data_IF_421839072206
#
_entry.id   IF_421839072206
#
_cell.length_a   1.000
_cell.length_b   1.000
_cell.length_c   1.000
_cell.angle_alpha   90.00
_cell.angle_beta   90.00
_cell.angle_gamma   90.00
#
_symmetry.space_group_name_H-M   'P 1'
#
loop_
_entity.id
_entity.type
_entity.pdbx_description
1 polymer ?
#
# COMPACT_ATOMS: atom_id res chain seq x y z
N UNK A 1 -5.81 12.02 -10.07
CA UNK A 1 -4.17 11.93 -10.13
C UNK A 1 -4.29 10.47 -10.29
N UNK A 2 -2.86 10.42 -10.92
CA UNK A 2 -2.41 8.59 -11.61
C UNK A 2 -1.81 7.91 -10.91
N UNK A 3 -1.41 6.71 -11.54
CA UNK A 3 -1.30 5.17 -10.62
C UNK A 3 0.28 6.16 -10.54
N UNK A 4 1.03 6.65 -11.22
CA UNK A 4 2.97 7.29 -10.87
C UNK A 4 2.89 7.91 -10.14
N UNK A 5 1.75 8.57 -9.38
CA UNK A 5 1.62 9.55 -7.53
C UNK A 5 1.62 8.31 -6.80
N UNK A 6 0.88 7.32 -6.67
CA UNK A 6 0.66 6.39 -6.10
C UNK A 6 1.77 5.30 -6.01
N UNK A 7 2.19 5.03 -7.19
CA UNK A 7 3.84 4.42 -6.99
C UNK A 7 4.55 4.87 -6.52
N UNK A 8 4.54 6.72 -6.60
CA UNK A 8 5.69 7.34 -5.76
C UNK A 8 5.37 7.35 -4.50
N UNK A 9 4.66 7.32 -4.08
CA UNK A 9 3.83 7.25 -2.32
C UNK A 9 4.41 5.79 -2.11
N UNK A 10 3.89 4.76 -2.54
CA UNK A 10 4.41 3.65 -1.88
C UNK A 10 5.62 2.96 -1.73
N UNK A 11 6.68 3.55 -3.22
CA UNK A 11 7.90 3.04 -3.16
C UNK A 11 8.67 4.12 -2.16
N UNK A 12 8.69 5.46 -2.21
CA UNK A 12 9.12 6.26 -0.94
C UNK A 12 8.94 5.45 0.56
N UNK A 13 7.89 5.09 1.03
CA UNK A 13 7.47 4.41 1.86
C UNK A 13 8.29 2.98 2.15
N UNK A 14 8.06 2.59 1.07
CA UNK A 14 9.39 0.92 1.17
C UNK A 14 10.73 1.34 1.44
N UNK A 15 10.93 2.39 0.73
CA UNK A 15 12.80 2.90 0.49
C UNK A 15 13.22 3.28 2.15
N UNK A 16 12.28 3.74 2.76
CA UNK A 16 11.88 4.87 4.00
C UNK A 16 12.09 3.53 5.17
N UNK A 17 11.25 2.70 5.07
CA UNK A 17 11.20 1.26 5.79
C UNK A 17 12.80 0.55 5.82
N UNK A 18 12.94 0.17 4.53
CA UNK A 18 14.20 -0.29 4.19
C UNK A 18 15.57 0.01 5.23
N UNK A 19 15.62 1.32 4.96
CA UNK A 19 16.72 2.31 5.57
C UNK A 19 16.76 2.77 7.30
N UNK A 20 15.51 2.14 7.37
CA UNK A 20 15.30 2.57 9.21
C UNK A 20 15.70 1.81 9.86
N UNK A 21 16.66 2.03 10.80
CA UNK A 21 17.19 0.73 11.90
C UNK A 21 16.13 -0.04 12.35
N UNK A 22 16.92 -1.31 12.66
CA UNK A 22 15.64 -2.37 12.93
C UNK A 22 14.49 -3.29 12.16
N UNK A 23 14.48 -2.61 11.28
CA UNK A 23 13.79 -3.99 9.88
C UNK A 23 14.67 -4.56 9.46
N UNK A 24 15.55 -5.33 9.78
CA UNK A 24 16.32 -5.90 9.25
C UNK A 24 16.67 -5.84 7.58
N UNK A 25 17.93 -5.30 7.93
CA UNK A 25 18.71 -5.15 6.72
C UNK A 25 19.14 -6.30 5.79
N UNK A 26 18.83 -7.17 4.76
CA UNK A 26 17.31 -6.58 3.87
C UNK A 26 16.31 -7.28 4.60
N UNK A 27 15.31 -6.45 4.45
CA UNK A 27 13.70 -6.52 5.04
C UNK A 27 13.12 -7.89 4.93
N UNK A 28 13.04 -8.74 5.94
CA UNK A 28 12.53 -10.15 5.26
C UNK A 28 11.16 -9.72 4.33
N UNK A 29 11.65 -10.25 3.28
CA UNK A 29 10.73 -10.46 2.07
C UNK A 29 10.30 -11.74 1.92
N UNK A 30 10.42 -12.61 2.72
CA UNK A 30 9.96 -14.09 2.97
C UNK A 30 8.97 -14.44 2.41
N UNK A 31 7.44 -13.46 2.60
CA UNK A 31 6.33 -13.19 2.19
C UNK A 31 6.24 -12.45 0.59
N UNK A 32 7.17 -12.08 0.18
CA UNK A 32 7.02 -11.10 -0.64
C UNK A 32 8.23 -11.28 -1.97
N UNK A 33 8.14 -10.96 -3.16
CA UNK A 33 8.75 -11.30 -4.39
C UNK A 33 10.11 -10.49 -4.32
N UNK A 34 11.35 -10.68 -5.33
CA UNK A 34 12.33 -10.17 -4.90
C UNK A 34 12.39 -8.77 -4.65
N UNK A 35 11.24 -7.90 -4.84
CA UNK A 35 11.49 -7.10 -4.17
C UNK A 35 9.43 -6.33 -4.01
N UNK A 36 9.51 -5.60 -2.38
CA UNK A 36 8.17 -5.43 -2.53
C UNK A 36 8.06 -3.77 -3.29
N UNK A 37 7.70 -4.16 -4.44
CA UNK A 37 7.27 -2.87 -5.22
C UNK A 37 6.13 -3.22 -6.21
N UNK A 38 5.23 -2.31 -6.48
CA UNK A 38 4.51 -2.86 -7.82
C UNK A 38 5.01 -1.83 -9.05
N UNK A 39 5.34 -2.32 -10.06
CA UNK A 39 6.02 -1.22 -11.38
C UNK A 39 5.00 -1.29 -12.40
N UNK A 40 3.94 -1.64 -12.01
CA UNK A 40 2.32 -1.21 -13.30
C UNK A 40 1.11 -1.17 -12.31
N UNK A 41 0.37 -0.60 -12.43
CA UNK A 41 -1.01 -0.39 -11.96
C UNK A 41 -1.92 -1.92 -11.68
N UNK A 42 -1.41 -2.77 -12.51
CA UNK A 42 -2.30 -3.92 -12.97
C UNK A 42 -1.54 -4.45 -11.63
N UNK A 43 -0.16 -4.75 -11.45
CA UNK A 43 0.23 -5.11 -10.60
C UNK A 43 -0.14 -4.78 -9.07
N UNK A 44 -0.03 -3.83 -8.74
CA UNK A 44 -1.04 -3.22 -7.67
C UNK A 44 -2.09 -3.42 -7.36
N UNK A 45 -3.43 -3.69 -8.70
CA UNK A 45 -4.71 -4.30 -8.56
C UNK A 45 -4.57 -5.76 -8.02
N UNK A 46 -3.61 -6.59 -8.59
CA UNK A 46 -3.67 -7.53 -8.47
C UNK A 46 -3.01 -8.06 -7.21
N UNK A 47 -2.23 -7.11 -6.17
CA UNK A 47 -1.66 -7.38 -5.26
C UNK A 47 -2.35 -8.21 -4.05
N UNK A 48 -1.65 -9.42 -3.26
CA UNK A 48 -2.60 -9.68 -2.35
C UNK A 48 -1.48 -9.14 -1.40
N UNK A 49 -1.78 -8.78 -0.11
CA UNK A 49 -1.36 -8.68 1.38
C UNK A 49 -2.19 -9.19 2.56
N UNK A 50 -1.07 -10.35 3.57
CA UNK A 50 -1.87 -10.46 4.78
C UNK A 50 -3.39 -12.22 4.19
N UNK A 51 -3.31 -12.38 2.99
CA UNK A 51 -4.03 -13.05 2.12
C UNK A 51 -4.86 -12.43 1.72
N UNK A 52 -5.26 -11.05 2.11
CA UNK A 52 -6.27 -10.67 1.00
C UNK A 52 -5.77 -9.76 -0.41
N UNK A 53 -6.65 -9.23 -1.39
CA UNK A 53 -6.48 -8.64 -2.20
C UNK A 53 -6.46 -7.20 -1.56
N UNK A 54 -5.28 -6.24 -1.66
CA UNK A 54 -5.58 -5.11 -1.53
C UNK A 54 -5.45 -4.04 -1.95
N UNK A 55 -6.28 -4.03 -3.54
CA UNK A 55 -7.38 -3.18 -3.65
C UNK A 55 -8.68 -4.15 -4.15
N UNK A 56 -9.75 -4.40 -3.72
CA UNK A 56 -10.97 -5.16 -4.08
C UNK A 56 -11.70 -4.63 -5.26
N UNK A 57 -11.86 -5.17 -6.30
CA UNK A 57 -12.63 -4.78 -7.62
C UNK A 57 -13.67 -4.05 -6.81
N UNK A 58 -15.25 -4.36 -6.63
CA UNK A 58 -16.13 -3.58 -5.55
C UNK A 58 -15.80 -2.00 -5.51
N UNK A 59 -14.73 -2.17 -4.95
CA UNK A 59 -14.38 -0.28 -3.92
C UNK A 59 -13.93 0.83 -5.33
N UNK A 60 -13.50 0.36 -6.49
CA UNK A 60 -13.07 1.25 -7.25
C UNK A 60 -14.08 1.85 -7.89
N UNK A 61 -13.80 3.63 -7.97
CA UNK A 61 -14.78 3.98 -8.17
C UNK A 61 -16.39 4.09 -7.88
N UNK A 62 -16.14 3.58 -6.72
CA UNK A 62 -17.65 3.44 -5.76
C UNK A 62 -17.77 4.48 -4.88
N UNK A 63 -16.56 5.29 -4.85
CA UNK A 63 -16.55 6.23 -3.50
C UNK A 63 -16.27 5.55 -2.08
N UNK A 64 -15.49 4.38 -2.13
CA UNK A 64 -15.50 3.29 -1.18
C UNK A 64 -13.39 2.86 -0.99
N UNK A 65 -13.28 3.54 -1.69
CA UNK A 65 -11.85 3.63 -1.53
C UNK A 65 -11.20 3.59 -0.02
N UNK A 66 -12.25 4.05 1.07
CA UNK A 66 -11.62 3.67 2.59
C UNK A 66 -11.28 2.55 2.95
N UNK A 67 -12.72 1.52 2.40
CA UNK A 67 -12.62 0.33 2.41
C UNK A 67 -12.25 -0.72 2.03
N UNK A 68 -11.18 0.02 1.21
CA UNK A 68 -9.95 -1.11 0.63
C UNK A 68 -8.91 -1.52 1.31
N UNK A 69 -8.49 -2.77 1.05
CA UNK A 69 -7.25 -3.02 2.35
C UNK A 69 -5.99 -2.45 2.32
N UNK A 70 -5.52 -2.11 0.97
CA UNK A 70 -4.52 -1.08 1.09
C UNK A 70 -4.66 0.55 2.11
N UNK A 71 -5.85 0.67 1.76
CA UNK A 71 -6.26 1.92 3.24
C UNK A 71 -6.22 1.69 4.10
N UNK A 72 -7.05 0.26 4.91
CA UNK A 72 -7.32 0.09 6.15
C UNK A 72 -5.53 -0.33 6.98
N UNK A 73 -4.55 -1.31 5.53
CA UNK A 73 -3.28 -1.58 5.98
C UNK A 73 -2.18 -0.26 6.18
N UNK A 74 -2.56 0.04 5.81
CA UNK A 74 -1.89 1.31 5.56
C UNK A 74 -2.00 2.68 7.05
N UNK A 75 -3.12 2.40 6.80
CA UNK A 75 -3.54 3.34 8.30
C UNK A 75 -3.78 3.28 9.94
N UNK A 76 -4.30 1.57 9.50
CA UNK A 76 -4.46 1.08 10.74
C UNK A 76 -3.68 -0.82 11.11
N UNK A 77 -3.29 -1.42 10.05
CA UNK A 77 -3.59 -2.38 9.69
C UNK A 77 -4.07 -3.40 9.37
N UNK A 78 -4.35 -4.34 8.72
CA UNK A 78 -5.50 -5.29 8.82
C UNK A 78 -5.81 -6.31 9.57
N UNK A 79 -5.21 -6.33 10.21
CA UNK A 79 -5.27 -7.17 11.49
C UNK A 79 -4.92 -6.60 12.74
N UNK A 80 -4.64 -5.16 13.01
CA UNK A 80 -4.65 -4.41 13.80
C UNK A 80 -3.32 -3.90 13.94
N UNK A 81 -2.73 -2.96 14.84
CA UNK A 81 -1.88 -2.13 13.83
C UNK A 81 -0.23 -2.65 14.33
N UNK A 82 -0.12 -3.93 14.70
CA UNK A 82 0.79 -4.68 14.58
C UNK A 82 1.21 -5.26 13.38
N UNK A 83 0.58 -5.09 12.46
CA UNK A 83 0.27 -5.61 11.10
C UNK A 83 -0.08 -4.37 10.11
N UNK A 84 0.51 -3.36 10.25
CA UNK A 84 0.04 -1.98 9.90
C UNK A 84 1.24 -2.68 8.88
N UNK A 85 1.16 -2.17 7.47
CA UNK A 85 2.46 -2.07 6.41
C UNK A 85 2.83 -0.29 5.91
N UNK A 86 4.14 -0.36 5.92
CA UNK A 86 5.35 -1.28 6.09
C UNK A 86 5.25 -1.57 7.85
N UNK A 87 5.76 -3.07 7.70
CA UNK A 87 6.31 -3.14 9.48
C UNK A 87 6.45 -2.57 10.02
N UNK A 88 6.54 -2.01 11.51
CA UNK A 88 6.64 -1.40 12.36
C UNK A 88 6.01 0.02 12.08
N UNK A 89 5.45 0.68 10.65
CA UNK A 89 4.88 1.76 10.73
C UNK A 89 3.96 2.54 11.45
N UNK A 90 3.93 3.91 11.16
CA UNK A 90 3.45 4.63 9.66
C UNK A 90 4.70 4.55 9.29
N UNK A 91 4.51 4.59 7.72
CA UNK A 91 5.82 5.13 6.86
C UNK A 91 4.93 6.24 5.79
N UNK A 92 4.31 6.45 5.70
CA UNK A 92 3.10 7.18 4.98
C UNK A 92 2.35 8.21 5.91
N UNK A 93 2.55 9.34 5.49
CA UNK A 93 1.55 10.42 6.57
C UNK A 93 0.21 10.24 5.78
N UNK A 94 -0.84 10.35 6.96
CA UNK A 94 -2.14 10.50 6.35
C UNK A 94 -2.44 11.35 4.99
N UNK A 95 -2.28 12.46 4.59
CA UNK A 95 -2.32 13.07 3.69
C UNK A 95 -1.93 12.65 1.94
N UNK A 96 -0.94 11.47 2.36
CA UNK A 96 -0.32 10.70 1.00
C UNK A 96 -1.21 9.36 0.82
N UNK A 97 -2.35 8.85 2.42
CA UNK A 97 -2.72 7.95 2.47
C UNK A 97 -4.25 8.48 1.85
N UNK A 98 -4.51 9.13 1.96
CA UNK A 98 -5.70 10.44 1.33
C UNK A 98 -5.50 10.40 -0.38
N UNK A 99 -4.37 10.60 -0.72
CA UNK A 99 -4.19 10.96 -2.00
C UNK A 99 -4.55 9.07 -2.62
N UNK A 100 -3.88 8.12 -2.24
CA UNK A 100 -4.33 7.17 -2.87
C UNK A 100 -5.81 6.52 -2.38
N UNK A 101 -6.67 7.02 -1.55
CA UNK A 101 -7.96 6.85 -1.30
C UNK A 101 -8.79 7.40 -2.40
N UNK A 102 -8.39 8.71 -2.43
CA UNK A 102 -9.13 9.45 -3.88
C UNK A 102 -8.79 8.60 -4.79
N UNK A 103 -7.95 7.90 -5.65
CA UNK A 103 -7.49 7.35 -6.41
C UNK A 103 -7.96 6.21 -6.99
N UNK A 104 -8.05 5.58 -5.94
CA UNK A 104 -9.26 4.41 -6.06
C UNK A 104 -10.80 4.51 -6.07
N UNK A 105 -11.03 6.28 -5.12
CA UNK A 105 -12.06 6.59 -5.28
C UNK A 105 -12.44 6.89 -7.06
N UNK A 106 -11.64 8.02 -7.23
CA UNK A 106 -11.42 7.80 -9.00
C UNK A 106 -11.63 7.34 -9.91
N UNK A 107 -11.27 5.99 -9.64
CA UNK A 107 -11.51 4.90 -10.65
C UNK A 107 -9.79 4.40 -10.94
N UNK A 108 -9.39 4.22 -10.15
CA UNK A 108 -7.93 3.67 -10.61
C UNK A 108 -7.16 4.01 -11.69
N UNK A 109 -7.20 5.25 -12.08
CA UNK A 109 -6.85 6.04 -13.32
C UNK A 109 -5.24 6.12 -13.52
N UNK A 110 -4.80 5.81 -14.54
CA UNK A 110 -3.50 5.75 -14.63
C UNK A 110 -3.00 7.35 -14.85
#
# INVERSE_FOLDING_TARGET
>A
MGFDRVKTILDTAIQTWQTTAGNDNPADLSGHGPSFSWSTKANLLAAVGHGKRLIQPEVIGNHRGAEANLIIDLRTGINGPASRMPQGGPYIPDPQIQEIQDWIDGGCLD
#
